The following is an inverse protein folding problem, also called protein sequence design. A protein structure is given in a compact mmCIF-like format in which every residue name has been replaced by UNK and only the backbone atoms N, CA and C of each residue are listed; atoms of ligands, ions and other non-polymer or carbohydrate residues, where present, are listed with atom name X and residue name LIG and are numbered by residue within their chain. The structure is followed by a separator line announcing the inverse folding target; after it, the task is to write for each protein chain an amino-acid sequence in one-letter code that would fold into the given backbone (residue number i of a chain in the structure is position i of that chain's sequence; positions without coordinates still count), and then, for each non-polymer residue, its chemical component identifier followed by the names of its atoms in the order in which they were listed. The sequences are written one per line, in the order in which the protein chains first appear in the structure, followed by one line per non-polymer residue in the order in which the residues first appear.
data_IF_933117962571
#
_entry.id   IF_933117962571
#
_cell.length_a   1.000
_cell.length_b   1.000
_cell.length_c   1.000
_cell.angle_alpha   90.00
_cell.angle_beta   90.00
_cell.angle_gamma   90.00
#
_symmetry.space_group_name_H-M   'P 1'
#
loop_
_entity.id
_entity.type
_entity.pdbx_description
1 polymer ?
#
# COMPACT_ATOMS: atom_id res chain seq x y z
N UNK A 1 -31.30 -29.27 26.19
CA UNK A 1 -30.34 -27.90 26.02
C UNK A 1 -30.37 -27.33 24.45
N UNK A 2 -31.43 -26.22 24.75
CA UNK A 2 -31.84 -25.57 23.86
C UNK A 2 -30.47 -25.04 22.35
N UNK A 3 -30.84 -25.30 21.54
CA UNK A 3 -30.03 -24.73 20.18
C UNK A 3 -30.50 -22.96 20.72
N UNK A 4 -29.24 -22.10 20.67
CA UNK A 4 -29.41 -20.71 20.80
C UNK A 4 -29.78 -20.54 18.99
N UNK A 5 -30.70 -20.25 18.92
CA UNK A 5 -31.20 -19.47 17.58
C UNK A 5 -30.10 -18.13 17.63
N UNK A 6 -29.27 -18.64 16.30
CA UNK A 6 -28.46 -17.66 15.15
C UNK A 6 -29.51 -17.12 15.34
N UNK A 7 -29.38 -15.45 15.91
CA UNK A 7 -29.77 -13.98 15.31
C UNK A 7 -29.90 -14.03 13.74
N UNK A 8 -30.27 -13.75 12.91
CA UNK A 8 -30.55 -13.18 11.42
C UNK A 8 -29.27 -12.38 11.14
N UNK A 9 -28.42 -12.89 11.09
CA UNK A 9 -27.25 -11.94 10.56
C UNK A 9 -27.23 -11.36 9.37
N UNK A 10 -27.73 -10.07 9.38
CA UNK A 10 -28.00 -9.29 8.19
C UNK A 10 -26.27 -8.32 7.92
N UNK A 11 -25.62 -9.36 7.04
CA UNK A 11 -24.46 -8.40 7.37
C UNK A 11 -24.72 -7.55 5.99
N UNK A 12 -25.34 -7.30 4.80
CA UNK A 12 -25.81 -6.04 4.73
C UNK A 12 -26.06 -4.86 5.72
N UNK A 13 -27.09 -5.05 6.60
CA UNK A 13 -27.05 -4.48 7.18
C UNK A 13 -25.98 -3.31 7.80
N UNK A 14 -24.89 -4.89 8.62
CA UNK A 14 -24.16 -4.23 8.94
C UNK A 14 -23.13 -3.26 8.48
N UNK A 15 -23.02 -4.03 6.41
CA UNK A 15 -22.35 -2.58 6.00
C UNK A 15 -22.72 -1.70 6.29
N UNK A 16 -23.78 -1.37 5.73
CA UNK A 16 -24.49 -0.05 5.81
C UNK A 16 -24.44 0.90 6.42
N UNK A 17 -24.40 0.41 7.88
CA UNK A 17 -24.22 0.88 9.14
C UNK A 17 -22.91 1.14 9.44
N UNK A 18 -21.93 0.91 9.34
CA UNK A 18 -20.78 1.10 8.77
C UNK A 18 -20.17 2.15 8.07
N UNK A 19 -20.47 1.92 7.12
CA UNK A 19 -20.60 2.73 5.96
C UNK A 19 -20.92 3.99 6.14
N UNK A 20 -22.02 4.26 6.51
CA UNK A 20 -22.91 5.28 6.61
C UNK A 20 -22.37 6.25 7.83
N UNK A 21 -21.69 5.88 8.92
CA UNK A 21 -20.79 6.47 10.19
C UNK A 21 -19.84 6.94 9.68
N UNK A 22 -18.86 6.53 8.76
CA UNK A 22 -18.07 7.34 8.07
C UNK A 22 -17.02 7.80 8.69
N UNK A 23 -17.03 7.06 9.99
CA UNK A 23 -15.61 7.02 10.99
C UNK A 23 -14.59 6.17 10.90
N UNK A 24 -14.70 4.82 9.89
CA UNK A 24 -13.70 4.16 9.11
C UNK A 24 -13.19 3.49 10.92
N UNK A 25 -12.27 2.47 10.35
CA UNK A 25 -12.03 1.74 11.40
C UNK A 25 -11.28 2.15 13.08
N UNK A 26 -11.00 3.69 12.41
CA UNK A 26 -10.36 4.14 13.71
C UNK A 26 -11.75 4.79 14.86
N UNK A 27 -12.63 5.18 13.76
CA UNK A 27 -13.84 5.84 15.07
C UNK A 27 -14.56 4.27 15.57
N UNK A 28 -14.08 2.95 15.06
CA UNK A 28 -14.52 2.18 16.05
C UNK A 28 -13.92 1.81 17.49
N UNK A 29 -12.16 1.82 17.29
CA UNK A 29 -11.07 1.47 18.02
C UNK A 29 -11.88 2.97 19.38
N UNK A 30 -11.62 4.05 18.31
CA UNK A 30 -12.07 5.55 19.45
C UNK A 30 -13.45 5.02 19.99
N UNK A 31 -14.46 4.14 20.12
CA UNK A 31 -15.41 3.62 20.70
C UNK A 31 -15.37 2.71 21.39
N UNK A 32 -14.09 2.30 21.74
CA UNK A 32 -13.60 1.32 22.51
C UNK A 32 -13.97 -0.14 22.47
N UNK A 33 -14.40 -0.29 21.53
CA UNK A 33 -15.11 -2.38 20.92
C UNK A 33 -14.01 -3.06 21.50
N UNK A 34 -14.48 -4.35 22.22
CA UNK A 34 -13.70 -5.42 22.67
C UNK A 34 -13.92 -6.35 21.88
N UNK A 35 -14.35 -6.47 20.88
CA UNK A 35 -14.79 -7.75 19.37
C UNK A 35 -14.83 -6.79 18.40
N UNK A 36 -14.15 -7.03 17.15
CA UNK A 36 -14.40 -6.75 16.19
C UNK A 36 -15.85 -6.91 15.36
N UNK A 37 -16.42 -5.90 14.55
CA UNK A 37 -17.57 -6.59 13.78
C UNK A 37 -17.25 -7.93 13.20
N UNK A 38 -19.11 -8.46 12.53
CA UNK A 38 -18.28 -9.36 11.84
C UNK A 38 -18.08 -9.11 10.09
N UNK A 39 -18.11 -8.40 10.13
CA UNK A 39 -18.38 -7.72 8.67
C UNK A 39 -16.38 -7.75 8.61
N UNK A 40 -15.64 -8.13 9.79
CA UNK A 40 -14.21 -8.10 9.55
C UNK A 40 -13.15 -9.08 9.41
N UNK A 41 -14.52 -10.29 10.11
CA UNK A 41 -13.78 -11.37 10.85
C UNK A 41 -13.79 -12.49 9.45
N UNK A 42 -12.74 -12.61 9.19
CA UNK A 42 -11.71 -13.46 7.49
C UNK A 42 -12.88 -15.15 7.71
N UNK A 43 -12.78 -15.81 6.53
CA UNK A 43 -13.84 -16.87 6.50
C UNK A 43 -13.03 -17.83 7.35
N UNK A 44 -13.53 -18.77 7.80
CA UNK A 44 -12.62 -20.12 8.29
C UNK A 44 -11.74 -20.71 7.77
N UNK A 45 -12.10 -20.72 6.36
CA UNK A 45 -11.18 -21.53 5.47
C UNK A 45 -10.15 -20.92 5.42
N UNK A 46 -10.00 -19.54 4.97
CA UNK A 46 -8.88 -18.68 4.94
C UNK A 46 -7.88 -18.45 6.49
N UNK A 47 -8.50 -18.48 7.41
CA UNK A 47 -7.59 -18.54 9.18
C UNK A 47 -7.35 -19.91 9.63
N UNK A 48 -7.47 -21.34 8.68
CA UNK A 48 -7.06 -22.32 8.92
C UNK A 48 -6.13 -22.85 7.71
N UNK A 49 -5.84 -21.90 6.42
CA UNK A 49 -5.06 -21.82 5.59
C UNK A 49 -3.76 -21.23 6.63
N UNK A 50 -3.97 -20.19 7.44
CA UNK A 50 -2.49 -19.66 8.00
C UNK A 50 -1.83 -20.24 8.83
N UNK A 51 -2.84 -21.21 9.82
CA UNK A 51 -2.04 -22.55 10.75
C UNK A 51 -1.02 -23.31 10.28
N UNK A 52 -1.45 -23.76 8.99
CA UNK A 52 -0.74 -24.20 7.90
C UNK A 52 0.90 -23.91 8.04
N UNK A 53 0.58 -22.60 7.24
CA UNK A 53 2.01 -21.99 6.64
C UNK A 53 2.86 -21.31 8.03
N UNK A 54 3.01 -21.62 9.10
CA UNK A 54 3.31 -20.95 10.12
C UNK A 54 4.90 -21.37 10.06
N UNK A 55 5.75 -21.80 8.98
CA UNK A 55 6.90 -21.97 8.52
C UNK A 55 7.90 -20.66 8.03
N UNK A 56 8.06 -20.10 9.35
CA UNK A 56 8.81 -18.57 9.20
C UNK A 56 10.24 -18.97 8.71
N UNK A 57 10.68 -19.16 7.38
CA UNK A 57 11.93 -19.09 7.33
C UNK A 57 13.02 -17.63 7.14
N UNK A 58 13.96 -17.46 7.78
CA UNK A 58 14.32 -16.16 7.59
C UNK A 58 15.33 -15.95 6.15
N UNK A 59 14.13 -15.76 5.38
CA UNK A 59 14.51 -15.29 3.89
C UNK A 59 13.87 -13.89 3.66
N UNK A 60 15.37 -12.93 3.40
CA UNK A 60 15.35 -11.34 3.68
C UNK A 60 14.70 -10.95 2.39
N UNK A 61 13.65 -9.80 2.12
CA UNK A 61 13.28 -9.36 0.72
C UNK A 61 14.88 -8.46 0.17
N UNK A 62 15.03 -8.61 -1.16
CA UNK A 62 16.56 -8.27 -1.54
C UNK A 62 16.65 -6.41 -0.98
N UNK A 63 17.62 -5.74 -1.00
CA UNK A 63 18.16 -4.39 -0.66
C UNK A 63 18.87 -3.79 -1.53
N UNK A 64 18.85 -3.03 -2.36
CA UNK A 64 19.20 -2.35 -3.04
C UNK A 64 19.45 -0.86 -3.02
N UNK A 65 21.21 -1.08 -2.87
CA UNK A 65 21.60 0.44 -2.42
C UNK A 65 21.35 1.67 -4.02
N UNK A 66 20.70 2.68 -4.10
CA UNK A 66 20.61 2.81 -5.24
C UNK A 66 21.34 4.37 -5.26
N UNK A 67 22.76 4.44 -4.47
CA UNK A 67 23.54 5.55 -4.33
C UNK A 67 24.20 5.80 -5.39
N UNK A 68 24.44 7.17 -5.63
CA UNK A 68 25.65 7.22 -7.07
C UNK A 68 24.78 6.32 -8.07
N UNK A 69 23.70 6.94 -8.45
CA UNK A 69 23.19 6.19 -9.64
C UNK A 69 23.10 6.83 -10.96
N UNK A 70 24.13 7.89 -10.84
CA UNK A 70 24.12 8.58 -11.67
C UNK A 70 25.88 8.24 -12.17
N UNK A 71 26.57 7.49 -11.72
CA UNK A 71 27.92 6.89 -12.06
C UNK A 71 27.67 5.45 -12.86
N UNK A 72 28.23 5.95 -14.09
CA UNK A 72 27.48 4.41 -15.32
C UNK A 72 28.33 3.09 -14.74
N UNK A 73 29.60 2.81 -13.65
CA UNK A 73 29.63 1.33 -13.29
C UNK A 73 28.57 0.93 -12.02
N UNK A 74 28.19 2.12 -11.71
CA UNK A 74 27.81 1.71 -10.50
C UNK A 74 25.65 1.25 -10.87
N UNK A 75 25.60 2.33 -11.59
CA UNK A 75 24.46 2.07 -12.40
C UNK A 75 24.07 0.75 -12.82
N UNK A 76 24.98 0.24 -13.37
CA UNK A 76 25.47 -0.83 -14.61
C UNK A 76 24.69 -1.96 -13.55
N UNK A 77 25.68 -2.11 -12.45
CA UNK A 77 25.56 -2.75 -10.90
C UNK A 77 23.72 -2.89 -10.42
N UNK A 78 23.39 -1.37 -10.40
CA UNK A 78 22.03 -1.19 -10.24
C UNK A 78 21.51 -2.05 -10.64
N UNK A 79 21.14 -1.86 -11.91
CA UNK A 79 20.56 -2.80 -13.32
C UNK A 79 20.19 -4.03 -12.93
N UNK A 80 21.27 -4.78 -12.69
CA UNK A 80 21.82 -6.30 -12.56
C UNK A 80 20.80 -6.27 -11.29
N UNK A 81 21.34 -5.57 -10.18
CA UNK A 81 20.28 -5.80 -8.67
C UNK A 81 18.99 -5.66 -8.70
N UNK A 82 18.45 -4.89 -9.76
CA UNK A 82 16.87 -4.37 -9.81
C UNK A 82 16.57 -5.42 -10.94
N UNK A 83 17.35 -6.27 -11.98
CA UNK A 83 16.93 -7.28 -12.45
C UNK A 83 16.26 -8.84 -11.61
N UNK A 84 17.29 -8.72 -11.45
CA UNK A 84 17.34 -10.20 -10.38
C UNK A 84 16.18 -10.43 -9.67
N UNK A 85 16.06 -8.61 -8.69
CA UNK A 85 15.28 -8.75 -7.69
C UNK A 85 13.85 -8.48 -8.21
N UNK A 86 13.60 -8.23 -9.12
CA UNK A 86 12.15 -7.98 -9.97
C UNK A 86 11.69 -9.48 -10.89
N UNK A 87 12.57 -10.48 -11.14
CA UNK A 87 12.18 -11.53 -11.62
C UNK A 87 12.34 -12.70 -10.81
N UNK A 88 12.88 -12.70 -9.65
CA UNK A 88 13.41 -13.72 -8.90
C UNK A 88 11.66 -13.15 -7.52
N UNK A 89 11.55 -12.06 -7.12
CA UNK A 89 11.43 -11.80 -6.31
C UNK A 89 10.14 -11.20 -6.59
N UNK A 90 9.99 -10.35 -7.45
CA UNK A 90 8.85 -9.22 -7.45
C UNK A 90 8.86 -8.36 -6.52
N UNK A 91 9.80 -8.20 -5.43
CA UNK A 91 9.77 -7.41 -4.57
C UNK A 91 11.26 -6.76 -3.98
N UNK A 92 11.72 -6.33 -3.68
CA UNK A 92 12.50 -5.33 -3.03
C UNK A 92 12.86 -4.31 -2.23
N UNK A 93 13.50 -3.40 -1.30
CA UNK A 93 13.84 -2.36 -0.90
C UNK A 93 15.33 -1.76 -1.36
N UNK A 94 14.74 -0.32 -1.29
CA UNK A 94 15.76 0.81 -1.71
C UNK A 94 16.19 1.51 -0.71
N UNK A 95 17.66 1.75 -0.36
CA UNK A 95 18.16 2.61 0.39
C UNK A 95 18.79 3.56 -0.35
N UNK A 96 19.27 5.09 0.71
CA UNK A 96 19.99 5.82 -0.51
C UNK A 96 19.16 6.11 -1.59
N UNK A 97 18.49 6.50 -1.86
CA UNK A 97 17.24 6.86 -2.92
C UNK A 97 17.13 8.49 -3.16
N UNK A 98 17.59 9.07 -2.01
CA UNK A 98 18.10 10.35 -2.22
C UNK A 98 16.81 11.14 -1.95
N UNK A 99 15.84 10.62 -1.27
CA UNK A 99 14.84 11.51 -0.29
C UNK A 99 15.06 11.47 0.92
N UNK A 100 14.86 13.17 1.38
CA UNK A 100 15.70 12.99 2.81
C UNK A 100 14.99 12.58 3.48
N UNK A 101 15.30 12.09 5.12
CA UNK A 101 14.93 11.14 5.99
C UNK A 101 13.70 12.12 6.53
N UNK A 102 13.78 13.34 6.84
CA UNK A 102 12.60 14.34 7.18
C UNK A 102 11.40 14.50 6.70
N UNK A 103 11.93 14.08 4.90
CA UNK A 103 10.76 14.49 4.14
C UNK A 103 9.76 12.99 4.56
N UNK A 104 10.01 11.55 4.81
CA UNK A 104 9.45 10.29 5.09
C UNK A 104 9.18 10.34 6.55
N UNK A 105 10.05 10.97 7.17
CA UNK A 105 9.11 11.30 8.81
C UNK A 105 7.73 12.15 8.89
N UNK A 106 7.96 13.09 8.07
CA UNK A 106 6.65 14.69 8.05
C UNK A 106 5.79 13.28 7.00
N UNK A 107 5.82 12.86 6.21
CA UNK A 107 4.83 12.37 5.33
C UNK A 107 3.92 11.16 7.04
N UNK A 108 4.28 10.51 7.28
CA UNK A 108 3.97 9.51 8.22
C UNK A 108 3.80 10.29 9.01
N UNK A 109 4.24 10.97 9.64
CA UNK A 109 3.63 12.00 10.81
C UNK A 109 2.58 12.86 10.22
N UNK A 110 2.31 13.03 9.21
CA UNK A 110 0.76 13.86 8.36
C UNK A 110 0.07 12.47 8.29
N UNK A 111 0.35 11.85 7.96
CA UNK A 111 -0.82 10.94 7.85
C UNK A 111 -1.53 9.93 9.04
N UNK A 112 -0.54 10.14 10.22
CA UNK A 112 -0.97 9.91 11.72
C UNK A 112 -2.14 11.03 11.63
N UNK A 113 -1.71 12.01 12.20
CA UNK A 113 -2.04 13.24 12.62
C UNK A 113 -3.56 13.27 12.11
N UNK A 114 -3.76 13.19 10.52
CA UNK A 114 -4.73 13.16 9.53
C UNK A 114 -5.82 12.45 10.52
N UNK A 115 -5.53 10.72 10.27
CA UNK A 115 -6.23 9.66 11.24
C UNK A 115 -6.46 10.13 12.57
N UNK A 116 -5.85 10.50 13.50
CA UNK A 116 -5.99 10.93 14.43
C UNK A 116 -6.73 12.34 15.07
N UNK A 117 -7.06 13.19 13.64
CA UNK A 117 -8.15 14.20 14.54
C UNK A 117 -9.55 13.99 14.91
N UNK A 118 -9.88 14.99 15.27
CA UNK A 118 -11.31 14.73 15.56
C UNK A 118 -12.24 14.56 14.10
N UNK A 119 -13.31 13.49 14.32
CA UNK A 119 -14.23 12.86 13.26
C UNK A 119 -14.82 13.69 12.20
N UNK A 120 -15.14 14.69 12.75
CA UNK A 120 -15.70 15.96 12.06
C UNK A 120 -14.75 16.30 10.98
N UNK A 121 -14.07 16.63 11.26
CA UNK A 121 -13.18 17.03 10.12
C UNK A 121 -12.58 15.69 9.13
N UNK A 122 -12.50 14.13 9.36
CA UNK A 122 -12.38 13.45 8.46
C UNK A 122 -13.45 12.74 7.63
N UNK A 123 -14.97 13.01 8.38
CA UNK A 123 -16.23 12.78 7.65
C UNK A 123 -16.40 13.54 6.28
N UNK A 124 -15.91 15.01 6.33
CA UNK A 124 -15.61 16.01 5.52
C UNK A 124 -14.86 15.51 3.96
N UNK A 125 -14.00 14.86 4.09
CA UNK A 125 -13.38 13.73 3.23
C UNK A 125 -13.68 12.75 2.93
N UNK A 126 -14.50 12.10 3.80
CA UNK A 126 -15.11 10.36 3.42
C UNK A 126 -15.82 10.65 2.37
N UNK A 127 -15.51 9.85 0.79
CA UNK A 127 -16.10 9.45 0.08
C UNK A 127 -15.90 8.65 -0.96
N UNK A 128 -16.88 7.89 -1.70
CA UNK A 128 -17.34 6.56 -2.45
C UNK A 128 -17.07 7.36 -3.53
N UNK A 129 -17.05 8.05 -4.26
CA UNK A 129 -17.04 8.79 -5.37
C UNK A 129 -15.64 8.64 -5.98
N UNK A 130 -15.28 8.63 -7.28
CA UNK A 130 -14.67 8.04 -7.85
C UNK A 130 -13.79 8.98 -9.06
N UNK A 131 -14.60 10.46 -8.92
CA UNK A 131 -13.90 11.52 -9.26
C UNK A 131 -13.51 12.43 -8.60
N UNK A 132 -13.68 12.49 -7.18
CA UNK A 132 -12.75 12.69 -6.55
C UNK A 132 -11.28 12.36 -6.31
N UNK A 133 -10.45 13.69 -6.60
CA UNK A 133 -9.25 13.19 -6.58
C UNK A 133 -8.53 13.02 -4.61
N UNK A 134 -8.98 14.28 -3.62
CA UNK A 134 -8.97 13.38 -2.35
C UNK A 134 -9.89 13.11 -1.98
N UNK A 135 -9.89 11.72 -1.19
CA UNK A 135 -11.18 11.19 -0.43
C UNK A 135 -10.66 10.37 0.62
N UNK A 136 -11.17 10.41 1.87
CA UNK A 136 -10.97 9.41 3.06
C UNK A 136 -12.07 7.87 2.86
N UNK A 137 -12.07 6.96 3.49
CA UNK A 137 -12.96 5.60 3.48
C UNK A 137 -12.17 4.50 3.97
N UNK A 138 -12.53 3.68 4.38
CA UNK A 138 -12.16 2.34 5.25
C UNK A 138 -11.79 1.50 4.05
N UNK A 139 -12.33 1.07 3.22
CA UNK A 139 -12.81 -0.05 1.93
C UNK A 139 -13.53 0.02 0.60
N UNK A 140 -12.59 0.42 -0.32
CA UNK A 140 -12.91 0.07 -1.42
C UNK A 140 -14.08 -0.89 -2.04
N UNK A 141 -14.31 -1.98 -2.01
CA UNK A 141 -14.73 -3.21 -2.04
C UNK A 141 -15.73 -3.09 -1.18
N UNK A 142 -16.42 -2.80 -0.24
CA UNK A 142 -16.68 -2.89 0.92
C UNK A 142 -18.06 -4.03 0.78
N UNK A 143 -19.12 -3.56 -0.64
CA UNK A 143 -20.19 -4.78 -1.03
C UNK A 143 -20.62 -5.67 -1.32
N UNK A 144 -18.92 -5.64 -2.33
CA UNK A 144 -18.19 -7.10 -2.83
C UNK A 144 -17.43 -8.20 -1.68
N UNK A 145 -16.33 -7.74 -1.06
CA UNK A 145 -15.69 -8.48 0.07
C UNK A 145 -16.59 -9.79 0.69
N UNK A 146 -15.69 -10.84 0.52
CA UNK A 146 -16.12 -11.54 2.15
C UNK A 146 -16.06 -10.99 3.58
N UNK A 147 -14.99 -10.21 3.56
CA UNK A 147 -14.16 -9.81 4.67
C UNK A 147 -13.88 -8.31 4.63
N UNK A 148 -14.05 -7.04 5.05
CA UNK A 148 -13.09 -5.93 5.27
C UNK A 148 -12.20 -6.08 6.19
N UNK A 149 -11.22 -5.19 5.09
CA UNK A 149 -9.81 -4.69 5.62
C UNK A 149 -9.53 -3.97 6.49
N UNK A 150 -9.38 -4.43 8.16
CA UNK A 150 -8.72 -3.12 9.22
C UNK A 150 -7.88 -2.47 9.25
N UNK A 151 -8.02 -1.43 8.06
CA UNK A 151 -7.75 -0.43 7.79
C UNK A 151 -8.53 1.14 7.29
N UNK A 152 -8.31 2.21 7.69
CA UNK A 152 -8.12 3.21 7.11
C UNK A 152 -7.55 3.70 6.00
N UNK A 153 -8.35 4.76 4.86
CA UNK A 153 -7.11 5.07 3.34
C UNK A 153 -7.61 6.58 3.34
N UNK A 154 -6.60 7.45 3.37
CA UNK A 154 -6.52 8.51 2.67
C UNK A 154 -6.03 8.75 1.38
N UNK A 155 -6.93 8.72 0.29
CA UNK A 155 -6.27 7.96 -1.31
C UNK A 155 -6.31 9.98 -1.86
N UNK A 156 -5.40 9.66 -2.52
CA UNK A 156 -5.21 11.01 -3.79
C UNK A 156 -4.26 10.31 -4.75
N UNK A 157 -5.40 11.09 -5.81
CA UNK A 157 -5.50 10.63 -7.44
C UNK A 157 -4.45 11.78 -7.80
N UNK A 158 -3.37 11.15 -8.90
CA UNK A 158 -2.39 12.23 -9.15
C UNK A 158 -2.35 11.61 -11.03
N UNK A 159 -3.35 11.11 -11.48
CA UNK A 159 -3.33 10.56 -12.57
C UNK A 159 -3.49 12.17 -13.94
N UNK A 160 -3.67 12.62 -14.01
CA UNK A 160 -3.84 14.07 -14.92
C UNK A 160 -2.90 15.27 -14.44
N UNK A 161 -3.54 15.66 -13.40
CA UNK A 161 -2.33 16.75 -12.74
C UNK A 161 -2.46 16.28 -10.92
N UNK A 162 -2.01 17.27 -10.42
CA UNK A 162 -1.70 17.03 -9.15
C UNK A 162 -3.29 17.92 -8.50
N UNK A 163 -3.58 17.12 -7.39
CA UNK A 163 -4.66 17.90 -7.14
C UNK A 163 -4.73 18.88 -6.34
N UNK A 164 -5.83 20.10 -6.33
CA UNK A 164 -5.22 21.06 -5.68
C UNK A 164 -4.81 21.43 -4.49
N UNK A 165 -4.14 21.95 -3.83
CA UNK A 165 -3.63 21.74 -2.43
C UNK A 165 -4.59 22.39 -1.89
N UNK A 166 -5.67 23.26 -1.87
CA UNK A 166 -6.75 23.43 -0.84
C UNK A 166 -7.75 22.17 -0.60
N UNK A 167 -7.75 21.19 -1.66
CA UNK A 167 -8.85 19.70 -1.67
C UNK A 167 -7.81 18.68 -0.54
N UNK A 168 -6.48 19.32 -0.10
CA UNK A 168 -5.41 18.24 0.93
C UNK A 168 -5.62 18.74 2.34
N UNK A 169 -5.87 17.68 3.40
CA UNK A 169 -6.52 18.14 4.49
C UNK A 169 -4.99 18.96 5.31
N UNK A 170 -5.38 20.02 5.78
CA UNK A 170 -4.72 20.99 6.38
C UNK A 170 -3.50 20.72 7.05
N UNK A 171 -3.68 19.74 7.61
CA UNK A 171 -2.80 18.99 8.65
C UNK A 171 -1.14 18.16 8.01
N UNK A 172 -2.03 17.44 6.69
CA UNK A 172 -0.97 16.50 6.05
C UNK A 172 -0.45 17.12 5.02
N UNK A 173 -1.29 18.44 4.65
CA UNK A 173 -1.09 18.90 3.10
C UNK A 173 0.91 19.24 2.69
N UNK A 174 1.27 20.12 3.80
CA UNK A 174 2.69 20.45 3.34
C UNK A 174 3.52 19.57 3.12
N UNK A 175 3.44 18.43 4.26
CA UNK A 175 4.42 17.20 3.51
C UNK A 175 4.05 16.16 2.65
N UNK A 176 2.52 15.85 2.19
CA UNK A 176 2.20 15.32 1.27
C UNK A 176 2.50 15.92 -0.07
N UNK A 177 2.72 17.11 0.07
CA UNK A 177 3.18 17.55 -1.46
C UNK A 177 4.70 17.72 -1.52
N UNK A 178 5.58 18.26 -0.45
CA UNK A 178 6.73 17.83 -0.65
C UNK A 178 7.29 16.17 -1.09
N UNK A 179 6.50 15.19 -0.08
CA UNK A 179 6.49 13.87 -0.63
C UNK A 179 6.37 13.11 -1.94
N UNK A 180 5.35 14.15 -2.69
CA UNK A 180 4.95 13.70 -3.70
C UNK A 180 5.99 14.30 -4.85
N UNK A 181 6.48 15.55 -4.72
CA UNK A 181 7.65 15.84 -5.54
C UNK A 181 9.09 15.15 -5.73
N UNK A 182 9.54 14.10 -4.36
CA UNK A 182 10.53 14.02 -4.15
C UNK A 182 9.84 12.00 -4.98
N UNK A 183 8.90 11.72 -4.68
CA UNK A 183 8.30 10.75 -5.06
C UNK A 183 8.25 10.84 -6.63
N UNK A 184 7.97 11.67 -7.13
CA UNK A 184 8.14 11.90 -9.16
C UNK A 184 9.39 11.99 -9.45
N UNK A 185 10.05 12.36 -8.86
CA UNK A 185 12.12 12.10 -9.20
C UNK A 185 12.12 11.01 -9.14
N UNK A 186 11.90 9.96 -8.15
CA UNK A 186 12.60 8.53 -7.39
C UNK A 186 12.00 7.71 -8.51
N UNK A 187 10.67 7.70 -9.06
CA UNK A 187 9.95 7.21 -9.79
C UNK A 187 10.56 7.29 -10.92
N UNK A 188 10.48 8.36 -12.30
CA UNK A 188 11.47 8.52 -12.88
C UNK A 188 12.53 7.63 -13.19
N UNK A 189 13.56 7.78 -12.18
CA UNK A 189 14.59 6.68 -12.05
C UNK A 189 14.35 5.88 -11.86
N UNK A 190 13.44 4.92 -10.99
CA UNK A 190 13.18 3.66 -10.58
C UNK A 190 12.56 2.71 -12.25
N UNK A 191 11.68 3.98 -12.91
CA UNK A 191 11.33 3.50 -14.52
C UNK A 191 12.40 3.47 -15.62
N UNK A 192 13.21 4.34 -15.24
CA UNK A 192 14.83 4.09 -16.04
C UNK A 192 15.41 2.76 -15.68
N UNK A 193 15.67 2.31 -14.29
CA UNK A 193 16.61 1.18 -14.04
C UNK A 193 15.78 0.16 -14.38
N UNK A 194 14.62 -0.43 -14.42
CA UNK A 194 13.80 -0.77 -14.70
C UNK A 194 13.46 -1.54 -16.64
N UNK A 195 13.91 -0.20 -16.43
CA UNK A 195 13.82 -0.25 -18.67
C UNK A 195 14.79 -0.74 -19.09
N UNK A 196 16.19 -0.52 -18.54
CA UNK A 196 17.52 -0.88 -18.65
C UNK A 196 17.95 -2.61 -18.12
N UNK A 197 17.15 -2.50 -16.94
CA UNK A 197 16.99 -4.38 -16.69
C UNK A 197 16.24 -5.09 -17.84
N UNK A 198 15.17 -4.29 -18.53
CA UNK A 198 14.49 -5.04 -19.51
C UNK A 198 15.25 -5.45 -20.79
N UNK A 199 16.41 -4.80 -20.89
CA UNK A 199 17.24 -4.45 -22.09
C UNK A 199 16.72 -3.36 -22.78
N UNK A 200 16.33 -2.50 -22.55
CA UNK A 200 15.60 -1.47 -23.02
C UNK A 200 16.19 -0.04 -23.03
N UNK A 201 15.96 0.72 -24.09
CA UNK A 201 16.61 1.95 -23.50
C UNK A 201 16.25 2.90 -22.17
N UNK A 202 16.62 3.21 -21.45
CA UNK A 202 16.26 4.22 -20.71
C UNK A 202 15.23 4.79 -20.27
N UNK A 203 14.92 5.52 -21.02
CA UNK A 203 13.81 6.22 -21.16
C UNK A 203 12.19 5.39 -21.58
N UNK A 204 12.23 4.41 -22.06
CA UNK A 204 11.57 3.35 -22.77
C UNK A 204 10.06 3.81 -21.74
N UNK A 205 10.37 2.90 -20.91
CA UNK A 205 8.66 3.22 -19.76
C UNK A 205 8.14 4.66 -19.28
N UNK A 206 8.95 4.63 -19.06
CA UNK A 206 9.00 6.99 -18.86
C UNK A 206 7.44 6.96 -20.37
N UNK A 207 8.61 7.07 -21.74
CA UNK A 207 8.52 7.39 -23.01
C UNK A 207 6.92 6.79 -23.34
N UNK A 208 6.57 6.00 -22.82
CA UNK A 208 5.10 4.89 -23.16
C UNK A 208 4.28 5.31 -22.31
N UNK A 209 5.13 6.06 -21.31
CA UNK A 209 3.67 7.00 -20.31
C UNK A 209 3.37 5.93 -18.75
N UNK A 210 4.15 4.90 -18.67
CA UNK A 210 4.52 4.66 -17.25
C UNK A 210 4.67 5.05 -15.88
N UNK A 211 4.95 5.90 -16.32
CA UNK A 211 5.19 7.34 -15.49
C UNK A 211 4.32 8.07 -14.99
N UNK A 212 3.00 8.13 -16.22
CA UNK A 212 2.21 8.92 -16.66
C UNK A 212 0.83 8.52 -15.20
N UNK A 213 0.82 8.86 -14.09
CA UNK A 213 -0.52 8.95 -13.01
C UNK A 213 -0.22 7.95 -11.74
N UNK A 214 -0.30 8.65 -10.80
CA UNK A 214 0.22 8.28 -9.84
C UNK A 214 -1.19 7.88 -8.75
N UNK A 215 -1.07 6.98 -7.64
CA UNK A 215 -2.65 7.21 -6.82
C UNK A 215 -1.36 7.03 -5.75
N UNK A 216 -2.08 8.03 -4.59
CA UNK A 216 -1.00 7.60 -3.01
C UNK A 216 -2.32 7.05 -2.44
N UNK A 217 -1.86 6.02 -2.01
CA UNK A 217 -3.09 5.21 -1.11
C UNK A 217 -2.38 5.54 0.41
N UNK A 218 -2.40 6.26 1.15
CA UNK A 218 -2.00 6.25 2.47
C UNK A 218 -3.00 5.43 3.80
N UNK A 219 -2.39 4.44 4.34
CA UNK A 219 -2.93 3.21 5.22
C UNK A 219 -2.58 3.80 6.14
N UNK A 220 -3.74 3.65 7.30
CA UNK A 220 -3.70 3.59 8.60
C UNK A 220 -4.44 2.49 9.29
N UNK A 221 -3.80 1.81 10.21
CA UNK A 221 -4.11 0.20 10.51
C UNK A 221 -4.16 0.96 12.21
N UNK A 222 -5.62 1.21 12.90
CA UNK A 222 -5.50 0.97 14.15
C UNK A 222 -5.54 0.03 14.88
N UNK A 223 -5.04 -0.24 16.66
CA UNK A 223 -4.56 -1.27 16.93
C UNK A 223 -6.11 -1.97 16.65
N UNK A 224 -6.18 -3.44 16.56
CA UNK A 224 -7.24 -4.27 16.92
C UNK A 224 -7.62 -4.93 18.06
N UNK A 225 -8.33 -5.51 18.55
CA UNK A 225 -8.90 -5.55 19.63
C UNK A 225 -8.75 -7.42 19.49
N UNK A 226 -8.90 -8.17 18.34
CA UNK A 226 -8.53 -9.33 17.96
C UNK A 226 -8.00 -9.67 16.55
N UNK A 227 -6.39 -9.28 16.34
CA UNK A 227 -5.38 -9.37 15.30
C UNK A 227 -5.83 -10.65 14.67
N UNK A 228 -6.04 -12.12 15.41
CA UNK A 228 -6.12 -13.16 14.86
C UNK A 228 -7.69 -13.48 13.71
N UNK A 229 -8.48 -12.45 14.06
CA UNK A 229 -9.66 -12.44 12.87
C UNK A 229 -9.46 -11.91 11.29
N UNK A 230 -8.39 -11.23 11.23
CA UNK A 230 -8.47 -9.88 10.54
C UNK A 230 -7.27 -9.53 9.83
N UNK A 231 -7.43 -8.77 9.01
CA UNK A 231 -5.73 -8.17 8.48
C UNK A 231 -6.12 -6.83 8.24
N UNK A 232 -4.70 -6.07 8.14
CA UNK A 232 -4.86 -4.91 7.73
C UNK A 232 -4.69 -4.85 6.15
N UNK A 233 -4.82 -5.86 4.99
CA UNK A 233 -5.19 -5.73 3.86
C UNK A 233 -4.94 -7.12 3.17
N UNK A 234 -6.03 -7.94 2.78
CA UNK A 234 -5.71 -9.20 2.27
C UNK A 234 -4.99 -9.21 1.54
N UNK A 235 -4.92 -10.77 0.47
CA UNK A 235 -3.88 -11.01 -0.58
C UNK A 235 -4.57 -10.32 -1.31
N UNK A 236 -3.41 -9.78 -2.30
CA UNK A 236 -3.53 -9.36 -3.80
C UNK A 236 -2.38 -9.15 -4.17
N UNK A 237 -2.54 -8.86 -5.60
CA UNK A 237 -1.64 -8.51 -6.49
C UNK A 237 -1.97 -6.96 -6.97
N UNK A 238 -0.31 -5.66 -6.87
CA UNK A 238 -0.74 -4.45 -7.57
C UNK A 238 -1.18 -4.87 -9.03
N UNK A 239 -2.21 -3.90 -9.15
CA UNK A 239 -2.68 -4.15 -10.54
C UNK A 239 -1.67 -2.84 -11.27
N UNK A 240 -1.10 -2.18 -10.91
CA UNK A 240 -0.49 -1.07 -11.41
C UNK A 240 0.69 -1.75 -12.23
N UNK A 241 2.04 -1.00 -12.69
CA UNK A 241 3.23 -0.97 -12.96
C UNK A 241 4.24 -1.71 -12.08
N UNK A 242 4.56 -0.40 -11.18
CA UNK A 242 5.39 0.29 -9.90
C UNK A 242 4.69 0.39 -8.88
N UNK A 243 4.79 0.14 -7.57
CA UNK A 243 4.42 0.62 -6.38
C UNK A 243 5.62 0.74 -5.52
N UNK A 244 5.89 1.66 -4.95
CA UNK A 244 6.60 2.50 -4.30
C UNK A 244 5.90 2.58 -2.60
N UNK A 245 6.33 1.71 -1.65
CA UNK A 245 5.59 1.68 -0.65
C UNK A 245 6.72 2.50 0.76
N UNK A 246 6.38 3.29 1.71
CA UNK A 246 6.79 3.78 2.38
C UNK A 246 5.87 3.24 3.97
N UNK A 247 6.67 2.44 4.80
CA UNK A 247 6.37 1.92 5.83
C UNK A 247 6.73 2.98 7.14
N UNK A 248 5.94 2.72 8.23
CA UNK A 248 6.82 3.06 9.77
C UNK A 248 7.46 1.96 10.20
N UNK A 249 8.13 2.28 11.38
CA UNK A 249 8.82 1.60 11.91
C UNK A 249 8.25 0.30 12.50
N UNK A 250 6.82 0.20 12.60
CA UNK A 250 6.16 -1.13 12.85
C UNK A 250 6.14 -1.95 11.51
N UNK A 251 6.28 -3.00 11.30
CA UNK A 251 6.26 -4.02 10.83
C UNK A 251 4.82 -5.00 10.48
N UNK A 252 4.69 -5.68 9.58
CA UNK A 252 2.82 -6.12 9.29
C UNK A 252 3.00 -6.01 7.64
N UNK A 253 4.22 -5.80 6.93
CA UNK A 253 3.85 -6.60 5.91
C UNK A 253 4.72 -7.83 5.42
N UNK A 254 3.85 -8.20 4.80
CA UNK A 254 4.45 -9.68 4.51
C UNK A 254 3.96 -10.20 2.88
N UNK A 255 5.04 -10.84 2.17
CA UNK A 255 5.50 -11.06 1.10
C UNK A 255 5.03 -12.62 0.37
N UNK A 256 4.21 -13.08 -0.45
CA UNK A 256 4.13 -14.22 -0.67
C UNK A 256 5.40 -14.66 -1.85
N UNK A 257 6.63 -15.63 -1.84
CA UNK A 257 7.57 -15.82 -2.10
C UNK A 257 7.50 -17.63 -1.97
N UNK A 258 7.63 -18.36 -3.24
CA UNK A 258 7.32 -20.18 -3.20
C UNK A 258 6.86 -20.57 -2.47
N UNK A 259 4.85 -19.93 -2.40
CA UNK A 259 3.85 -20.47 -2.14
C UNK A 259 4.66 -20.54 0.04
N UNK A 260 4.89 -19.18 0.02
CA UNK A 260 5.26 -19.00 1.90
C UNK A 260 5.03 -17.66 1.94
N UNK A 261 4.63 -16.74 3.26
CA UNK A 261 4.77 -15.82 3.46
C UNK A 261 5.77 -15.31 4.18
N UNK A 262 6.38 -14.38 3.83
CA UNK A 262 7.99 -13.73 4.37
C UNK A 262 7.74 -12.62 4.82
N UNK A 263 8.12 -12.15 6.31
CA UNK A 263 7.71 -10.71 7.05
C UNK A 263 8.79 -9.55 5.96
N UNK A 264 8.28 -8.42 5.74
CA UNK A 264 9.29 -7.47 5.37
C UNK A 264 10.15 -6.66 6.78
N UNK A 265 10.83 -6.96 7.18
CA UNK A 265 11.52 -6.00 8.15
C UNK A 265 11.52 -4.53 7.57
N UNK A 266 10.87 -3.26 7.93
CA UNK A 266 11.10 -1.85 7.67
C UNK A 266 12.46 -1.24 8.29
N UNK A 267 13.20 -0.83 7.05
CA UNK A 267 14.32 -0.67 7.16
C UNK A 267 14.23 1.55 7.59
N UNK A 268 14.86 1.65 8.19
CA UNK A 268 14.83 3.76 8.83
C UNK A 268 15.42 3.72 7.41
N UNK A 269 14.45 4.69 6.03
CA UNK A 269 14.75 5.84 5.39
C UNK A 269 15.30 4.36 4.40
N UNK A 270 13.94 3.15 4.09
CA UNK A 270 13.89 2.62 3.09
C UNK A 270 12.37 2.48 2.39
N UNK A 271 12.59 2.07 1.44
CA UNK A 271 11.32 2.12 0.22
C UNK A 271 10.85 0.53 -0.06
N UNK A 272 9.59 0.38 0.45
CA UNK A 272 9.90 -1.34 -0.29
C UNK A 272 9.16 -1.13 -1.66
N UNK A 273 9.74 -1.77 -2.81
CA UNK A 273 9.66 -1.62 -4.02
C UNK A 273 8.95 -2.84 -4.89
N UNK A 274 7.29 -2.84 -5.38
CA UNK A 274 6.88 -4.13 -6.16
C UNK A 274 6.51 -4.31 -7.27
N UNK A 275 6.85 -5.17 -7.83
CA UNK A 275 6.29 -5.04 -9.14
C UNK A 275 4.88 -5.18 -9.70
N UNK A 276 4.00 -4.69 -10.44
CA UNK A 276 2.55 -4.80 -10.81
C UNK A 276 2.59 -5.63 -11.62
N UNK A 277 0.70 -5.94 -12.08
CA UNK A 277 0.37 -6.91 -13.30
C UNK A 277 1.05 -6.13 -14.62
N UNK A 278 0.85 -5.11 -14.87
CA UNK A 278 0.85 -4.45 -15.46
C UNK A 278 2.38 -4.50 -16.29
N UNK A 279 3.13 -4.50 -15.79
CA UNK A 279 4.62 -4.29 -16.33
C UNK A 279 4.76 -5.85 -16.33
N UNK A 280 3.99 -7.13 -15.41
CA UNK A 280 4.74 -8.29 -15.91
C UNK A 280 3.81 -9.06 -17.10
N UNK A 281 2.79 -7.91 -17.92
CA UNK A 281 2.12 -8.28 -18.88
C UNK A 281 3.05 -7.77 -20.08
N UNK A 282 4.44 -6.50 -19.59
CA UNK A 282 4.59 -5.57 -20.84
C UNK A 282 5.89 -6.84 -20.91
N UNK A 283 6.27 -7.40 -20.15
CA UNK A 283 8.08 -8.09 -20.21
C UNK A 283 7.20 -9.77 -20.93
N UNK A 284 6.05 -9.73 -20.77
CA UNK A 284 5.52 -11.31 -22.02
C UNK A 284 5.51 -10.51 -23.26
N UNK A 285 5.27 -9.65 -23.52
CA UNK A 285 4.89 -8.78 -24.80
C UNK A 285 6.15 -8.77 -25.12
N UNK A 286 7.49 -8.26 -24.62
CA UNK A 286 8.45 -7.54 -24.86
C UNK A 286 9.70 -9.40 -25.58
N UNK A 287 8.80 -9.89 -24.99
CA UNK A 287 10.02 -11.30 -25.30
C UNK A 287 9.24 -12.84 -26.05
N UNK A 288 8.30 -11.96 -26.97
CA UNK A 288 7.83 -12.66 -28.03
C UNK A 288 7.90 -11.88 -29.42
N UNK A 289 8.66 -10.52 -29.38
CA UNK A 289 9.19 -9.97 -30.26
C UNK A 289 10.84 -9.78 -31.10
#
# INVERSE_FOLDING_TARGET
MATETSVDYDRTKELKQFDDIKAGVKGLVDAGILNIPKIFVRPAEDLAADELNSGHKNVEVPIIDVSNVGDRIRRQEIVNEVKIASGEWGFFQVINHGIPLSVLDEMIEGIRLFNEQDLELKMELYSRDGAKKVKFLSNFDIYTSKALDWKDTLQLSLLDFDPDPSEMPPVCRKSTMEYIKHLKKLGETLFELLSEALGLQPDHLNSIGCSKGCSIVAHYYPPCPQPELTLGVRKHADAGILTVLLQNHIGGLQVLHDDQWFDVHPIRGGLVINIGDLLQVCQMISSRV
#
